data_IF_087494820175
#
_entry.id   IF_087494820175
#
_cell.length_a   1.000
_cell.length_b   1.000
_cell.length_c   1.000
_cell.angle_alpha   90.00
_cell.angle_beta   90.00
_cell.angle_gamma   90.00
#
_symmetry.space_group_name_H-M   'P 1'
#
loop_
_entity.id
_entity.type
_entity.pdbx_description
1 polymer ?
#
# COMPACT_ATOMS: atom_id res chain seq x y z
N UNK A 1 -2.17 17.50 11.84
CA UNK A 1 -3.56 16.72 10.18
C UNK A 1 -2.61 16.43 9.54
N UNK A 2 -2.18 15.31 9.28
CA UNK A 2 -0.89 14.28 8.34
C UNK A 2 -1.65 14.63 6.63
N UNK A 3 -1.58 15.43 5.90
CA UNK A 3 -2.34 15.54 4.49
C UNK A 3 -1.94 15.14 3.49
N UNK A 4 -0.68 13.84 3.94
CA UNK A 4 -0.14 12.98 3.27
C UNK A 4 -0.77 11.37 3.32
N UNK A 5 -1.74 10.69 2.62
CA UNK A 5 -1.84 9.33 2.76
C UNK A 5 -0.73 8.62 2.94
N UNK A 6 -0.28 7.71 4.06
CA UNK A 6 0.96 6.73 4.08
C UNK A 6 -0.56 5.30 4.07
N UNK A 7 -0.27 4.60 3.47
CA UNK A 7 -0.59 2.61 3.58
C UNK A 7 0.14 2.53 4.69
N UNK A 8 -1.42 1.65 5.30
CA UNK A 8 -0.81 1.10 6.26
C UNK A 8 0.23 -0.12 6.13
N UNK A 9 1.19 -0.44 6.94
CA UNK A 9 1.37 -1.99 6.30
C UNK A 9 0.33 -3.01 7.03
N UNK A 10 0.16 -4.06 6.06
CA UNK A 10 -0.52 -4.83 6.13
C UNK A 10 -0.22 -6.24 7.11
N UNK A 11 1.13 -6.22 7.36
CA UNK A 11 1.68 -6.84 8.64
C UNK A 11 2.15 -6.13 9.95
N UNK A 12 1.46 -5.03 9.81
CA UNK A 12 0.82 -4.24 11.07
C UNK A 12 -0.13 -5.43 11.69
N UNK A 13 0.23 -5.78 12.95
CA UNK A 13 -0.84 -6.92 14.06
C UNK A 13 -1.06 -5.98 14.49
N UNK A 14 -2.60 -4.95 14.30
CA UNK A 14 -3.26 -4.58 15.26
C UNK A 14 -4.32 -5.73 16.15
N UNK A 15 -5.00 -5.58 16.87
CA UNK A 15 -5.84 -6.68 17.79
C UNK A 15 -6.93 -6.73 16.96
N UNK A 16 -6.76 -8.00 16.27
CA UNK A 16 -7.73 -8.90 15.22
C UNK A 16 -8.37 -8.07 14.28
N UNK A 17 -7.91 -8.51 13.23
CA UNK A 17 -7.38 -10.16 13.33
C UNK A 17 -6.10 -10.12 13.16
N UNK A 18 -5.45 -11.38 13.07
CA UNK A 18 -4.43 -12.07 12.75
C UNK A 18 -3.97 -11.00 11.28
N UNK A 19 -2.74 -10.89 11.04
CA UNK A 19 -2.53 -9.79 9.91
C UNK A 19 -3.41 -9.46 8.88
N UNK A 20 -3.49 -8.67 8.38
CA UNK A 20 -4.33 -8.15 7.21
C UNK A 20 -4.10 -9.60 6.10
N UNK A 21 -3.06 -8.97 5.97
CA UNK A 21 -1.33 -10.39 4.99
C UNK A 21 -1.84 -11.60 5.27
N UNK A 22 -2.69 -12.21 6.51
CA UNK A 22 -2.80 -13.71 7.03
C UNK A 22 -4.02 -14.12 6.02
N UNK A 23 -4.84 -13.22 5.57
CA UNK A 23 -6.15 -13.53 5.02
C UNK A 23 -5.45 -13.16 3.20
N UNK A 24 -4.87 -12.61 2.81
CA UNK A 24 -4.30 -12.39 1.67
C UNK A 24 -3.27 -13.63 1.41
N UNK A 25 -4.00 -14.61 0.64
CA UNK A 25 -3.48 -15.64 -0.11
C UNK A 25 -2.20 -15.53 -1.44
N UNK A 26 -1.30 -16.07 -1.70
CA UNK A 26 -0.24 -15.70 -2.45
C UNK A 26 -0.67 -15.20 -4.00
N UNK A 27 -1.90 -15.73 -4.03
CA UNK A 27 -2.02 -15.95 -5.37
C UNK A 27 -3.89 -14.99 -5.36
N UNK A 28 -4.01 -13.92 -4.93
CA UNK A 28 -4.74 -13.47 -3.88
C UNK A 28 -4.36 -11.75 -5.25
N UNK A 29 -5.58 -11.45 -6.00
CA UNK A 29 -5.44 -10.32 -7.53
C UNK A 29 -4.53 -8.96 -6.71
N UNK A 30 -5.31 -8.86 -5.37
CA UNK A 30 -4.38 -7.65 -5.08
C UNK A 30 -2.54 -8.07 -4.79
N UNK A 31 -2.26 -8.73 -5.16
CA UNK A 31 -0.64 -8.94 -4.94
C UNK A 31 -0.13 -8.31 -6.37
N UNK A 32 -1.10 -8.29 -7.76
CA UNK A 32 -0.81 -7.89 -8.86
C UNK A 32 -0.56 -6.23 -8.80
N UNK A 33 -1.53 -5.97 -7.64
CA UNK A 33 -1.39 -4.29 -7.94
C UNK A 33 -0.95 -3.53 -7.09
N UNK A 34 -0.38 -4.47 -5.89
CA UNK A 34 0.80 -3.61 -5.11
C UNK A 34 2.32 -4.11 -5.91
N UNK A 35 2.24 -5.08 -6.91
CA UNK A 35 3.47 -4.67 -7.94
C UNK A 35 3.45 -3.73 -9.23
N UNK A 36 2.09 -3.37 -9.43
CA UNK A 36 2.08 -2.35 -10.36
C UNK A 36 2.19 -1.40 -9.64
N UNK A 37 1.83 -0.74 -9.22
CA UNK A 37 1.84 0.68 -7.91
C UNK A 37 3.26 0.67 -7.58
N UNK A 38 3.65 0.16 -7.03
CA UNK A 38 5.51 0.08 -6.98
C UNK A 38 6.49 0.41 -7.73
N UNK A 39 6.03 -0.23 -9.51
CA UNK A 39 6.44 0.23 -10.63
C UNK A 39 6.35 1.17 -11.44
N UNK A 40 5.46 2.52 -10.66
CA UNK A 40 4.94 3.08 -10.97
C UNK A 40 5.91 4.99 -10.29
N UNK A 41 6.62 5.08 -11.75
CA UNK A 41 6.76 6.68 -11.33
C UNK A 41 5.46 7.98 -11.52
N UNK A 42 4.87 8.05 -9.93
CA UNK A 42 4.02 8.74 -10.06
C UNK A 42 4.23 10.12 -10.48
N UNK A 43 5.18 10.56 -9.67
CA UNK A 43 6.08 11.90 -9.94
C UNK A 43 6.37 11.86 -11.50
N UNK A 44 6.80 11.15 -12.32
CA UNK A 44 6.58 11.30 -13.82
C UNK A 44 5.35 11.27 -14.55
N UNK A 45 4.82 10.62 -14.03
CA UNK A 45 2.99 10.84 -14.31
C UNK A 45 2.03 12.09 -13.98
N UNK A 46 3.21 12.90 -13.19
CA UNK A 46 2.34 14.13 -12.95
C UNK A 46 1.61 14.63 -11.75
N UNK A 47 1.73 13.31 -10.91
CA UNK A 47 0.79 13.42 -9.31
C UNK A 47 1.43 14.61 -8.34
N UNK A 48 0.86 15.33 -7.94
CA UNK A 48 1.81 16.83 -7.33
C UNK A 48 1.61 16.35 -5.56
N UNK A 49 1.47 15.07 -5.05
CA UNK A 49 1.62 14.40 -3.56
C UNK A 49 2.33 13.16 -3.78
N UNK A 50 3.46 12.70 -3.98
CA UNK A 50 3.70 11.79 -4.21
C UNK A 50 5.08 11.30 -3.39
N UNK A 51 5.64 12.79 -2.14
CA UNK A 51 6.59 12.40 -1.58
C UNK A 51 5.70 13.06 0.06
N UNK A 52 5.99 13.02 1.13
CA UNK A 52 5.14 13.35 2.25
C UNK A 52 5.98 14.85 2.22
N UNK A 53 5.69 15.98 2.79
CA UNK A 53 6.36 17.20 3.10
C UNK A 53 6.90 17.08 4.53
#
# INVERSE_FOLDING_TARGET
MKRFVEGEDRGQSTLFPERLDDYVGENNPVRVVDVFVDELDLGGLGFSRVEPL
#
